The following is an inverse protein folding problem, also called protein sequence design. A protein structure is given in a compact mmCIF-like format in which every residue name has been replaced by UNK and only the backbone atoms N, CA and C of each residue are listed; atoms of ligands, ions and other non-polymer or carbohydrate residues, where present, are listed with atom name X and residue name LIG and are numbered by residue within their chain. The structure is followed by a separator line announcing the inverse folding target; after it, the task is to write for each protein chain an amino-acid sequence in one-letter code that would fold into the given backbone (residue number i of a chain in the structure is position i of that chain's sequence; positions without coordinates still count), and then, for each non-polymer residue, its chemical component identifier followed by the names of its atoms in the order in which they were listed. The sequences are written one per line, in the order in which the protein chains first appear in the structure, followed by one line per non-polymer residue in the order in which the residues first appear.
data_IF_545076051797
#
_entry.id   IF_545076051797
#
_cell.length_a   1.000
_cell.length_b   1.000
_cell.length_c   1.000
_cell.angle_alpha   90.00
_cell.angle_beta   90.00
_cell.angle_gamma   90.00
#
_symmetry.space_group_name_H-M   'P 1'
#
loop_
_entity.id
_entity.type
_entity.pdbx_description
1 polymer ?
#
# COMPACT_ATOMS: atom_id res chain seq x y z
N UNK A 1 -11.79 29.64 -13.27
CA UNK A 1 -11.73 28.87 -12.87
C UNK A 1 -13.20 29.03 -11.83
N UNK A 2 -14.47 28.88 -12.08
CA UNK A 2 -15.63 28.80 -10.71
C UNK A 2 -15.14 27.94 -9.82
N UNK A 3 -15.97 28.09 -8.75
CA UNK A 3 -15.83 27.73 -7.45
C UNK A 3 -16.15 26.25 -7.36
N UNK A 4 -16.98 26.34 -8.17
CA UNK A 4 -17.64 24.79 -8.50
C UNK A 4 -16.73 23.83 -9.28
N UNK A 5 -16.18 24.15 -10.09
CA UNK A 5 -14.94 23.68 -11.07
C UNK A 5 -13.61 23.24 -9.95
N UNK A 6 -13.11 24.09 -9.08
CA UNK A 6 -12.29 23.92 -8.07
C UNK A 6 -12.81 22.61 -6.99
N UNK A 7 -13.61 22.61 -6.58
CA UNK A 7 -14.26 21.63 -5.95
C UNK A 7 -14.43 20.35 -6.55
N UNK A 8 -15.07 20.44 -7.69
CA UNK A 8 -14.81 19.18 -8.41
C UNK A 8 -13.45 18.33 -8.25
N UNK A 9 -12.70 19.34 -8.71
CA UNK A 9 -11.06 18.81 -9.31
C UNK A 9 -10.38 18.73 -8.00
N UNK A 10 -11.08 18.78 -6.51
CA UNK A 10 -10.33 18.30 -5.61
C UNK A 10 -11.09 16.88 -5.52
N UNK A 11 -12.18 16.98 -5.41
CA UNK A 11 -13.33 15.69 -4.93
C UNK A 11 -12.46 14.36 -5.63
N UNK A 12 -12.37 14.77 -7.38
CA UNK A 12 -11.52 13.78 -8.20
C UNK A 12 -10.39 13.69 -7.71
N UNK A 13 -9.72 14.60 -7.23
CA UNK A 13 -8.34 14.15 -6.69
C UNK A 13 -8.02 13.21 -5.03
N UNK A 14 -9.14 13.67 -4.87
CA UNK A 14 -9.50 12.66 -3.18
C UNK A 14 -9.68 11.56 -4.07
N UNK A 15 -10.53 11.12 -4.30
CA UNK A 15 -11.38 10.11 -4.81
C UNK A 15 -10.08 9.00 -5.44
N UNK A 16 -9.28 9.83 -6.19
CA UNK A 16 -7.96 8.49 -7.21
C UNK A 16 -6.99 8.13 -6.01
N UNK A 17 -6.62 9.15 -5.26
CA UNK A 17 -5.44 8.72 -4.06
C UNK A 17 -6.33 7.89 -2.92
N UNK A 18 -7.51 7.89 -2.75
CA UNK A 18 -8.14 7.28 -1.75
C UNK A 18 -7.77 5.20 -2.87
N UNK A 19 -8.88 5.50 -3.91
CA UNK A 19 -8.20 4.51 -4.65
C UNK A 19 -7.33 3.69 -4.86
N UNK A 20 -5.94 4.90 -5.17
CA UNK A 20 -4.77 4.38 -5.17
C UNK A 20 -4.09 3.57 -3.78
N UNK A 21 -4.94 4.25 -2.98
CA UNK A 21 -4.56 3.51 -1.43
C UNK A 21 -4.83 2.52 -1.11
N UNK A 22 -6.08 1.81 -1.64
CA UNK A 22 -6.76 0.70 -1.64
C UNK A 22 -5.83 -0.12 -2.59
N UNK A 23 -5.83 -0.04 -3.45
CA UNK A 23 -4.75 -0.85 -4.61
C UNK A 23 -3.26 -1.21 -3.97
N UNK A 24 -2.37 -0.22 -3.12
CA UNK A 24 -1.29 -0.71 -2.49
C UNK A 24 -1.57 -1.39 -1.10
N UNK A 25 -3.24 -1.18 -0.41
CA UNK A 25 -3.50 -1.89 0.56
C UNK A 25 -3.94 -3.68 -0.12
N UNK A 26 -4.25 -3.70 -1.15
CA UNK A 26 -4.33 -5.30 -2.06
C UNK A 26 -2.92 -6.03 -1.63
N UNK A 27 -1.97 -4.82 -2.86
CA UNK A 27 -0.63 -5.47 -2.97
C UNK A 27 0.08 -5.37 -1.61
N UNK A 28 -0.19 -5.21 -0.66
CA UNK A 28 0.28 -5.64 0.51
C UNK A 28 -0.41 -6.88 1.19
N UNK A 29 -1.61 -7.27 1.03
CA UNK A 29 -1.92 -8.34 1.62
C UNK A 29 -1.71 -9.88 0.64
N UNK A 30 -1.30 -9.15 -0.49
CA UNK A 30 -0.85 -10.39 -1.78
C UNK A 30 0.96 -10.04 -1.46
N UNK A 31 1.33 -9.74 -0.85
CA UNK A 31 2.52 -9.83 -0.19
C UNK A 31 2.63 -10.84 1.11
N UNK A 32 1.75 -10.07 2.33
CA UNK A 32 1.83 -11.07 3.03
C UNK A 32 1.27 -11.99 3.11
N UNK A 33 -0.05 -12.40 2.05
CA UNK A 33 -0.44 -13.88 2.12
C UNK A 33 1.27 -14.95 1.13
N UNK A 34 1.94 -14.25 0.67
CA UNK A 34 2.87 -14.84 0.01
C UNK A 34 4.35 -15.19 0.97
N UNK A 35 4.55 -14.04 2.29
CA UNK A 35 5.34 -14.24 3.14
C UNK A 35 5.07 -15.44 3.88
N UNK A 36 3.63 -15.53 4.39
CA UNK A 36 2.92 -16.55 5.23
C UNK A 36 3.26 -17.96 4.60
N UNK A 37 2.76 -18.22 3.23
CA UNK A 37 2.90 -19.41 2.85
C UNK A 37 4.05 -19.36 2.93
N UNK A 38 5.52 -18.31 2.47
CA UNK A 38 7.14 -18.61 2.72
C UNK A 38 6.94 -19.27 3.94
N UNK A 39 7.09 -18.86 5.07
CA UNK A 39 6.89 -19.84 6.36
C UNK A 39 6.10 -20.71 6.84
N UNK A 40 5.10 -20.95 6.18
CA UNK A 40 4.46 -22.63 6.90
C UNK A 40 5.47 -23.54 5.63
N UNK A 41 6.08 -23.46 4.94
CA UNK A 41 6.96 -24.35 4.02
C UNK A 41 8.40 -24.23 4.34
N UNK A 42 8.71 -23.25 4.96
CA UNK A 42 10.16 -23.22 5.79
C UNK A 42 9.77 -24.00 6.99
N UNK A 43 9.06 -23.71 8.01
CA UNK A 43 8.27 -24.83 9.35
C UNK A 43 8.60 -25.96 8.82
N UNK A 44 7.85 -26.41 7.91
CA UNK A 44 7.77 -28.06 7.55
C UNK A 44 9.18 -28.92 7.14
N UNK A 45 9.32 -27.55 5.89
CA UNK A 45 10.91 -28.22 5.21
C UNK A 45 12.18 -28.21 5.55
N UNK A 46 12.70 -27.55 6.52
CA UNK A 46 13.81 -26.52 7.03
C UNK A 46 14.13 -28.22 7.97
N UNK A 47 15.46 -28.57 7.18
CA UNK A 47 16.51 -29.55 7.22
C UNK A 47 15.95 -30.99 7.04
N UNK A 48 14.87 -30.96 6.25
CA UNK A 48 14.25 -32.05 5.57
C UNK A 48 14.82 -31.85 4.03
N UNK A 49 14.35 -30.84 3.30
CA UNK A 49 14.18 -30.55 2.16
C UNK A 49 15.07 -29.06 1.80
N UNK A 50 16.76 -29.07 1.59
CA UNK A 50 17.27 -27.92 0.98
C UNK A 50 16.80 -26.97 0.15
N UNK A 51 16.92 -27.70 -0.99
CA UNK A 51 15.66 -27.23 -2.45
C UNK A 51 14.47 -26.01 -1.88
N UNK A 52 13.20 -27.12 -1.27
CA UNK A 52 12.11 -26.40 -0.60
C UNK A 52 12.65 -25.13 0.60
N UNK A 53 13.71 -25.34 1.21
CA UNK A 53 14.13 -24.51 2.51
C UNK A 53 14.62 -23.02 1.88
N UNK A 54 15.57 -23.67 0.78
CA UNK A 54 16.22 -22.02 -0.33
C UNK A 54 14.99 -20.78 -0.67
N UNK A 55 13.82 -22.05 -1.59
CA UNK A 55 12.37 -21.27 -1.98
C UNK A 55 12.06 -20.65 -1.03
N UNK A 56 11.45 -21.32 -0.26
CA UNK A 56 10.35 -20.96 0.91
C UNK A 56 11.13 -19.66 1.78
N UNK A 57 12.70 -19.72 1.70
CA UNK A 57 13.53 -18.55 2.37
C UNK A 57 13.04 -17.06 1.76
N UNK A 58 13.87 -17.29 0.22
CA UNK A 58 13.58 -16.42 -0.52
C UNK A 58 12.70 -15.90 -0.71
N UNK A 59 11.19 -16.80 -0.97
CA UNK A 59 9.77 -16.23 -1.01
C UNK A 59 9.18 -15.59 0.69
N UNK A 60 9.80 -15.84 1.41
CA UNK A 60 9.59 -15.32 2.97
C UNK A 60 10.07 -13.91 2.62
N UNK A 61 11.31 -14.12 2.21
CA UNK A 61 11.99 -12.57 2.11
C UNK A 61 11.13 -11.99 1.21
N UNK A 62 11.09 -11.85 -0.15
CA UNK A 62 10.15 -11.03 -1.19
C UNK A 62 9.09 -10.56 -0.54
N UNK A 63 8.23 -11.74 0.53
CA UNK A 63 7.04 -10.98 1.07
C UNK A 63 7.50 -9.97 1.94
N UNK A 64 8.14 -9.85 2.81
CA UNK A 64 8.48 -8.89 3.55
C UNK A 64 9.33 -7.52 2.69
N UNK A 65 10.00 -8.03 1.95
CA UNK A 65 10.32 -6.84 1.38
C UNK A 65 9.49 -5.92 0.92
N UNK A 66 8.57 -6.41 -0.17
CA UNK A 66 7.22 -6.21 -0.82
C UNK A 66 6.54 -5.50 -0.06
N UNK A 67 6.28 -6.15 1.43
CA UNK A 67 5.36 -5.15 2.76
C UNK A 67 5.65 -3.99 2.94
N UNK A 68 7.08 -4.42 3.11
CA UNK A 68 7.74 -2.72 3.48
C UNK A 68 7.42 -1.50 2.82
N UNK A 69 7.48 -2.12 1.10
CA UNK A 69 7.51 -1.21 -0.06
C UNK A 69 5.97 -0.58 0.25
N UNK A 70 5.15 -1.72 -0.09
CA UNK A 70 3.85 -1.20 -0.04
C UNK A 70 3.16 -0.53 1.41
N UNK A 71 3.67 -0.48 2.31
CA UNK A 71 3.51 -0.15 3.35
C UNK A 71 3.91 1.17 3.81
N UNK A 72 5.06 1.55 2.91
CA UNK A 72 5.46 3.04 3.16
C UNK A 72 4.66 3.70 2.31
N UNK A 73 4.73 3.25 0.46
CA UNK A 73 3.77 3.73 -0.07
C UNK A 73 2.04 4.41 0.44
N UNK A 74 1.78 3.21 1.25
CA UNK A 74 0.19 3.56 1.64
C UNK A 74 0.63 4.96 3.25
N UNK A 75 1.52 4.88 4.00
CA UNK A 75 1.65 5.46 4.57
C UNK A 75 1.96 6.93 3.80
N UNK A 76 3.01 7.23 2.80
CA UNK A 76 3.22 8.40 2.16
C UNK A 76 1.57 8.45 1.17
N UNK A 77 1.05 8.30 1.07
CA UNK A 77 -0.44 8.22 0.39
C UNK A 77 -1.04 8.95 0.82
N UNK A 78 -1.50 8.32 2.54
CA UNK A 78 -2.38 9.01 3.60
C UNK A 78 -1.84 10.56 3.94
N UNK A 79 -0.39 10.48 3.82
CA UNK A 79 -0.08 11.83 3.89
C UNK A 79 -0.50 12.80 3.23
N UNK A 80 -0.25 12.73 1.41
CA UNK A 80 -0.29 13.44 0.59
C UNK A 80 -2.19 13.65 0.52
N UNK A 81 -3.05 12.47 0.85
CA UNK A 81 -4.56 13.14 0.83
C UNK A 81 -4.87 13.69 1.89
N UNK A 82 -4.47 13.95 3.29
CA UNK A 82 -3.85 14.61 4.01
C UNK A 82 -4.04 16.02 3.77
N UNK A 83 -2.80 16.78 2.80
CA UNK A 83 -2.71 17.51 2.03
C UNK A 83 -3.38 18.22 1.50
N UNK A 84 -3.87 17.47 0.55
CA UNK A 84 -5.13 17.46 -0.60
C UNK A 84 -6.58 18.17 0.26
N UNK A 85 -6.76 17.43 1.30
CA UNK A 85 -8.19 18.03 1.86
C UNK A 85 -7.96 19.00 3.07
N UNK A 86 -6.79 19.26 3.53
CA UNK A 86 -6.34 20.85 4.02
C UNK A 86 -6.13 21.54 2.96
N UNK A 87 -5.58 21.34 2.05
CA UNK A 87 -5.48 22.32 0.81
C UNK A 87 -7.29 22.96 0.24
N UNK A 88 -7.85 22.10 0.31
CA UNK A 88 -9.07 22.24 -0.19
C UNK A 88 -10.11 22.69 1.04
N UNK A 89 -9.96 22.85 2.49
CA UNK A 89 -10.48 23.11 3.63
C UNK A 89 -9.71 24.73 3.92
N UNK A 90 -8.69 25.02 3.16
CA UNK A 90 -8.35 26.67 3.48
C UNK A 90 -8.64 27.13 2.48
N UNK A 91 -9.06 26.54 1.27
CA UNK A 91 -9.66 27.36 -0.12
C UNK A 91 -10.84 27.88 0.03
N UNK A 92 -11.56 26.69 0.83
CA UNK A 92 -13.03 26.78 1.05
C UNK A 92 -13.19 27.82 2.15
N UNK A 93 -12.39 28.46 2.96
CA UNK A 93 -12.29 29.09 4.22
C UNK A 93 -11.81 30.56 4.15
N UNK A 94 -10.97 30.56 2.50
CA UNK A 94 -10.48 32.02 1.97
C UNK A 94 -11.16 32.35 1.00
N UNK A 95 -12.16 31.86 0.60
CA UNK A 95 -13.35 32.44 -0.66
C UNK A 95 -14.44 32.99 0.23
#
# INVERSE_FOLDING_TARGET
MTEQELIQGYEQEITYQKHMIENLGRWFSLFFTLASVGLIFLYFFVGRNQLITVVSSLLTLFGFLGMLLFGYGIYRGRLNLQKVILDLERKLTEA
#
